data_IF_833238641430
#
_entry.id   IF_833238641430
#
_cell.length_a   1.000
_cell.length_b   1.000
_cell.length_c   1.000
_cell.angle_alpha   90.00
_cell.angle_beta   90.00
_cell.angle_gamma   90.00
#
_symmetry.space_group_name_H-M   'P 1'
#
loop_
_entity.id
_entity.type
_entity.pdbx_description
1 polymer ?
#
# COMPACT_ATOMS: atom_id res chain seq x y z
N UNK A 1 -6.95 -8.15 -4.58
CA UNK A 1 -8.24 -8.43 -3.80
C UNK A 1 -7.99 -8.02 -2.35
N UNK A 2 -9.65 -7.72 -1.66
CA UNK A 2 -9.49 -7.10 -0.46
C UNK A 2 -9.04 -7.99 0.61
N UNK A 3 -9.42 -9.16 0.60
CA UNK A 3 -8.97 -10.25 1.20
C UNK A 3 -7.18 -10.50 1.85
N UNK A 4 -6.92 -10.28 0.73
CA UNK A 4 -5.23 -10.50 0.67
C UNK A 4 -4.51 -8.93 1.38
N UNK A 5 -5.33 -7.79 1.09
CA UNK A 5 -4.94 -6.71 1.87
C UNK A 5 -5.08 -6.46 3.35
N UNK A 6 -6.57 -7.34 4.16
CA UNK A 6 -6.91 -7.11 5.19
C UNK A 6 -5.70 -8.61 6.28
N UNK A 7 -5.38 -9.20 5.38
CA UNK A 7 -4.67 -10.50 6.02
C UNK A 7 -3.31 -9.48 5.85
N UNK A 8 -2.51 -8.91 5.00
CA UNK A 8 -1.31 -8.43 5.61
C UNK A 8 -1.15 -7.16 6.20
N UNK A 9 -2.44 -6.18 6.29
CA UNK A 9 -2.68 -5.10 7.43
C UNK A 9 -2.50 -5.78 8.99
N UNK A 10 -3.19 -6.85 8.96
CA UNK A 10 -3.35 -7.37 10.52
C UNK A 10 -1.75 -8.10 10.67
N UNK A 11 -1.58 -8.20 9.80
CA UNK A 11 0.03 -8.54 10.55
C UNK A 11 1.78 -7.76 10.09
N UNK A 12 1.01 -6.93 8.94
CA UNK A 12 2.35 -5.62 9.40
C UNK A 12 2.22 -4.42 10.31
N UNK A 13 0.80 -4.52 10.24
CA UNK A 13 0.73 -3.45 11.59
C UNK A 13 1.15 -3.87 12.74
N UNK A 14 1.03 -5.23 13.01
CA UNK A 14 1.97 -5.96 14.62
C UNK A 14 3.15 -5.37 14.63
N UNK A 15 4.05 -5.87 13.17
CA UNK A 15 4.92 -5.74 13.60
C UNK A 15 6.13 -4.54 12.60
N UNK A 16 5.93 -3.90 11.99
CA UNK A 16 6.39 -2.77 11.01
C UNK A 16 5.83 -1.27 11.95
N UNK A 17 4.28 -1.72 12.58
CA UNK A 17 3.67 -0.09 13.00
C UNK A 17 3.35 -0.68 14.80
N UNK A 18 4.31 -1.34 15.32
CA UNK A 18 3.72 -1.59 17.05
C UNK A 18 3.07 -0.66 17.90
N UNK A 19 1.48 -0.63 18.18
CA UNK A 19 1.33 0.54 18.46
C UNK A 19 -0.18 0.27 18.80
N UNK A 20 -0.61 0.68 20.42
CA UNK A 20 -1.50 0.34 21.17
C UNK A 20 -2.27 1.47 21.20
N UNK A 21 -3.33 1.15 20.04
CA UNK A 21 -4.49 2.40 20.14
C UNK A 21 -5.46 3.00 21.10
N UNK A 22 -5.43 3.65 21.73
CA UNK A 22 -6.05 4.22 22.59
C UNK A 22 -7.16 4.96 22.47
N UNK A 23 -7.22 5.39 21.21
CA UNK A 23 -8.38 6.02 20.64
C UNK A 23 -8.76 5.73 19.07
N UNK A 24 -9.71 6.08 18.86
CA UNK A 24 -10.32 5.89 17.18
C UNK A 24 -9.41 6.61 16.40
N UNK A 25 -9.41 7.75 17.03
CA UNK A 25 -8.80 8.97 15.97
C UNK A 25 -7.31 8.70 15.91
N UNK A 26 -6.49 7.88 16.87
CA UNK A 26 -5.09 7.61 16.90
C UNK A 26 -5.40 6.40 15.90
N UNK A 27 -5.85 5.27 15.93
CA UNK A 27 -6.41 4.06 14.25
C UNK A 27 -6.49 5.15 13.50
N UNK A 28 -6.99 5.53 13.15
CA UNK A 28 -7.39 6.31 11.74
C UNK A 28 -6.36 6.72 11.18
N UNK A 29 -5.55 7.81 12.12
CA UNK A 29 -4.66 8.30 11.87
C UNK A 29 -3.19 7.14 11.32
N UNK A 30 -3.11 6.01 11.89
CA UNK A 30 -1.80 4.83 11.56
C UNK A 30 -2.64 4.09 11.04
N UNK A 31 -4.28 3.85 10.76
CA UNK A 31 -3.99 3.18 9.12
C UNK A 31 -4.13 3.96 8.03
N UNK A 32 -3.98 5.44 7.94
CA UNK A 32 -3.86 6.57 6.92
C UNK A 32 -2.44 6.06 6.56
N UNK A 33 -1.43 6.20 8.26
CA UNK A 33 -0.04 6.44 7.39
C UNK A 33 0.52 4.97 6.59
N UNK A 34 0.17 4.15 7.50
CA UNK A 34 0.01 2.57 6.99
C UNK A 34 -0.38 2.26 5.11
N UNK A 35 -1.47 2.83 4.97
CA UNK A 35 -1.67 3.05 3.77
C UNK A 35 -0.57 3.90 2.42
N UNK A 36 -0.66 5.28 3.31
CA UNK A 36 -0.10 6.22 2.06
C UNK A 36 1.22 5.86 2.47
N UNK A 37 1.98 5.78 3.44
CA UNK A 37 3.81 5.46 3.69
C UNK A 37 4.46 3.95 3.28
N UNK A 38 3.23 3.20 3.84
CA UNK A 38 4.01 2.23 4.09
C UNK A 38 3.17 0.96 2.40
N UNK A 39 2.13 0.74 2.64
CA UNK A 39 1.39 0.14 1.72
C UNK A 39 1.84 0.81 0.31
N UNK A 40 1.21 2.09 -0.12
CA UNK A 40 1.63 2.42 -1.59
C UNK A 40 2.81 2.70 -1.87
N UNK A 41 3.61 3.22 -0.76
CA UNK A 41 5.40 3.19 -1.36
C UNK A 41 6.21 2.53 -1.64
N UNK A 42 5.89 1.82 -0.70
CA UNK A 42 6.86 0.81 0.29
C UNK A 42 6.97 -0.78 0.26
N UNK A 43 5.75 -1.50 0.53
CA UNK A 43 5.62 -2.46 0.20
C UNK A 43 5.68 -3.32 -1.00
N UNK A 44 6.19 -3.80 -0.86
CA UNK A 44 6.69 -5.03 -2.08
C UNK A 44 5.87 -6.11 -2.39
N UNK A 45 5.19 -6.93 -3.75
CA UNK A 45 3.96 -7.33 -3.94
C UNK A 45 4.72 -8.08 -5.25
N UNK A 46 4.17 -9.70 -4.82
CA UNK A 46 4.94 -11.01 -5.88
C UNK A 46 3.89 -10.74 -6.77
N UNK A 47 2.23 -10.41 -6.80
CA UNK A 47 1.39 -9.73 -7.81
C UNK A 47 1.65 -8.79 -8.80
N UNK A 48 2.78 -7.76 -8.14
CA UNK A 48 2.91 -6.68 -8.66
C UNK A 48 4.78 -6.47 -9.61
N UNK A 49 5.03 -7.85 -9.78
CA UNK A 49 6.36 -7.74 -10.71
C UNK A 49 7.32 -7.43 -9.26
N UNK A 50 7.26 -7.41 -8.22
CA UNK A 50 7.76 -7.20 -7.08
C UNK A 50 8.10 -5.73 -7.01
N UNK A 51 6.86 -4.81 -7.31
CA UNK A 51 7.24 -3.68 -7.05
C UNK A 51 6.08 -2.93 -6.02
N UNK A 52 6.42 -1.94 -5.78
CA UNK A 52 5.58 -1.71 -4.79
C UNK A 52 4.18 -0.86 -5.62
N UNK A 53 2.41 -0.62 -5.29
CA UNK A 53 1.77 -0.08 -5.37
C UNK A 53 1.89 1.05 -6.62
N UNK A 54 2.81 2.47 -5.85
CA UNK A 54 2.76 3.71 -6.63
C UNK A 54 3.63 3.31 -7.70
N UNK A 55 4.63 2.23 -7.65
CA UNK A 55 5.72 2.14 -8.86
C UNK A 55 5.34 1.20 -10.00
N UNK A 56 4.30 0.55 -9.42
CA UNK A 56 3.58 -0.31 -10.68
C UNK A 56 2.69 0.61 -10.83
N UNK A 57 1.79 1.66 -10.63
CA UNK A 57 0.76 2.51 -11.29
C UNK A 57 2.00 3.33 -12.25
N UNK A 58 3.07 3.73 -11.87
CA UNK A 58 3.59 4.21 -12.64
C UNK A 58 4.36 4.22 -14.22
N UNK A 59 4.64 3.21 -13.84
CA UNK A 59 4.86 2.26 -15.12
C UNK A 59 4.23 1.79 -15.83
N UNK A 60 2.99 1.58 -14.93
CA UNK A 60 1.67 1.39 -16.34
C UNK A 60 0.73 2.06 -16.55
N UNK A 61 0.72 3.70 -15.91
CA UNK A 61 0.42 4.64 -16.30
C UNK A 61 0.79 5.34 -17.93
N UNK A 62 2.11 5.71 -17.31
CA UNK A 62 3.02 6.67 -17.97
C UNK A 62 2.78 5.17 -19.54
N UNK A 63 3.13 3.92 -19.43
CA UNK A 63 2.96 3.14 -20.52
C UNK A 63 1.51 3.64 -21.48
N UNK A 64 0.46 3.61 -20.77
CA UNK A 64 -0.79 3.98 -21.10
C UNK A 64 -0.94 5.10 -22.05
N UNK A 65 -0.20 5.89 -21.39
CA UNK A 65 -0.12 7.51 -21.66
C UNK A 65 0.61 7.51 -23.19
N UNK A 66 1.66 6.83 -23.41
CA UNK A 66 2.76 6.98 -24.43
C UNK A 66 1.83 6.04 -25.87
N UNK A 67 1.06 5.56 -25.64
CA UNK A 67 0.07 4.33 -26.53
C UNK A 67 -1.14 5.28 -27.13
N UNK A 68 -1.40 6.07 -26.00
CA UNK A 68 -2.87 7.21 -26.84
C UNK A 68 -2.07 8.38 -27.15
N UNK A 69 -0.88 8.77 -27.28
CA UNK A 69 -0.10 9.70 -28.30
C UNK A 69 0.57 8.73 -29.69
N UNK A 70 0.24 8.07 -29.96
CA UNK A 70 0.92 7.20 -30.76
C UNK A 70 -0.07 6.91 -32.48
#
# INVERSE_FOLDING_TARGET
MIESFHASFKKEEHYVFPENYRTFEQARTNIFEYIEKWYNRTRIHSGLEMMSPVQYELIHLNGQAMIRDA
#
